data_IF_009314314702
#
_entry.id   IF_009314314702
#
_cell.length_a   1.000
_cell.length_b   1.000
_cell.length_c   1.000
_cell.angle_alpha   90.00
_cell.angle_beta   90.00
_cell.angle_gamma   90.00
#
_symmetry.space_group_name_H-M   'P 1'
#
loop_
_entity.id
_entity.type
_entity.pdbx_description
1 polymer ?
#
# COMPACT_ATOMS: atom_id res chain seq x y z
N UNK A 1 -31.37 5.49 -16.29
CA UNK A 1 -30.92 4.56 -14.87
C UNK A 1 -31.27 5.11 -14.13
N UNK A 2 -32.55 4.50 -13.44
CA UNK A 2 -33.27 5.64 -11.92
C UNK A 2 -32.31 5.52 -10.99
N UNK A 3 -32.23 6.35 -10.35
CA UNK A 3 -31.22 7.02 -8.93
C UNK A 3 -31.71 6.17 -7.58
N UNK A 4 -30.88 5.42 -7.22
CA UNK A 4 -31.53 4.53 -6.06
C UNK A 4 -30.77 5.56 -5.04
N UNK A 5 -32.10 5.50 -4.00
CA UNK A 5 -31.58 6.61 -2.85
C UNK A 5 -31.17 5.40 -1.64
N UNK A 6 -30.13 6.08 -1.02
CA UNK A 6 -29.11 5.94 0.17
C UNK A 6 -30.09 5.20 1.05
N UNK A 7 -32.13 5.22 1.48
CA UNK A 7 -32.51 4.27 2.29
C UNK A 7 -32.67 3.03 1.34
N UNK A 8 -32.80 3.11 -0.16
CA UNK A 8 -33.36 1.87 -0.55
C UNK A 8 -32.28 0.83 -0.62
N UNK A 9 -30.63 1.01 -0.45
CA UNK A 9 -29.95 0.80 -0.34
C UNK A 9 -29.41 -0.11 0.93
N UNK A 10 -30.23 0.52 2.45
CA UNK A 10 -29.98 0.26 3.30
C UNK A 10 -31.03 -0.86 3.72
N UNK A 11 -32.44 -0.75 2.80
CA UNK A 11 -33.26 -2.01 3.28
C UNK A 11 -32.29 -3.91 2.50
N UNK A 12 -31.75 -3.55 1.70
CA UNK A 12 -31.28 -4.76 1.64
C UNK A 12 -29.80 -5.56 2.45
N UNK A 13 -29.98 -5.07 3.50
CA UNK A 13 -29.15 -5.14 4.95
C UNK A 13 -29.87 -6.25 5.82
N UNK A 14 -31.04 -5.92 6.02
CA UNK A 14 -31.58 -6.29 6.73
C UNK A 14 -32.63 -7.73 7.25
N UNK A 15 -31.26 -8.96 6.93
CA UNK A 15 -31.43 -10.12 7.37
C UNK A 15 -30.48 -10.89 7.36
N UNK A 16 -29.29 -10.90 8.79
CA UNK A 16 -27.84 -12.09 8.30
C UNK A 16 -27.18 -11.59 9.76
N UNK A 17 -27.10 -12.82 10.69
CA UNK A 17 -26.36 -12.88 11.97
C UNK A 17 -25.36 -12.14 11.95
N UNK A 18 -24.78 -11.05 12.44
CA UNK A 18 -23.49 -10.91 12.79
C UNK A 18 -22.24 -11.94 13.76
N UNK A 19 -21.83 -12.72 13.03
CA UNK A 19 -20.80 -13.35 14.14
C UNK A 19 -19.07 -12.54 14.47
N UNK A 20 -19.44 -11.44 15.24
CA UNK A 20 -18.40 -11.18 15.91
C UNK A 20 -17.45 -11.79 16.41
N UNK A 21 -16.35 -11.96 15.56
CA UNK A 21 -15.09 -12.20 16.45
C UNK A 21 -14.29 -11.02 16.53
N UNK A 22 -14.38 -11.39 17.93
CA UNK A 22 -13.58 -9.80 18.85
C UNK A 22 -11.91 -10.26 18.58
N UNK A 23 -11.68 -9.23 18.00
CA UNK A 23 -10.14 -9.86 17.56
C UNK A 23 -9.34 -9.00 19.11
N UNK A 24 -8.72 -9.71 19.94
CA UNK A 24 -8.52 -8.93 21.03
C UNK A 24 -7.32 -7.81 20.85
N UNK A 25 -8.11 -6.45 21.53
CA UNK A 25 -7.18 -5.19 21.64
C UNK A 25 -5.93 -5.47 22.35
N UNK A 26 -5.03 -5.23 21.64
CA UNK A 26 -3.45 -5.46 22.02
C UNK A 26 -3.15 -4.15 22.41
N UNK A 27 -2.66 -3.73 23.83
CA UNK A 27 -2.16 -2.22 24.08
C UNK A 27 -0.96 -1.77 23.52
N UNK A 28 -1.54 -0.65 23.05
CA UNK A 28 -0.03 -0.02 22.42
C UNK A 28 1.21 0.27 23.06
N UNK A 29 1.60 0.15 24.29
CA UNK A 29 2.49 -0.55 24.87
C UNK A 29 3.21 -1.45 24.69
N UNK A 30 3.00 -2.71 24.83
CA UNK A 30 3.55 -3.94 24.68
C UNK A 30 3.86 -4.56 22.77
N UNK A 31 3.32 -3.04 21.24
CA UNK A 31 4.24 -3.05 20.45
C UNK A 31 6.09 -3.13 20.78
N UNK A 32 6.67 -1.85 21.85
CA UNK A 32 7.84 -1.84 21.72
C UNK A 32 9.04 -2.40 22.07
N UNK A 33 9.07 -3.42 22.32
CA UNK A 33 10.26 -4.52 22.59
C UNK A 33 10.97 -5.18 21.54
N UNK A 34 10.60 -5.39 20.76
CA UNK A 34 11.78 -5.94 19.42
C UNK A 34 11.00 -5.10 18.37
N UNK A 35 11.67 -4.46 16.96
CA UNK A 35 11.39 -3.49 16.32
C UNK A 35 10.06 -4.07 15.69
N UNK A 36 8.82 -4.28 15.61
CA UNK A 36 7.74 -4.78 15.48
C UNK A 36 7.45 -4.43 13.84
N UNK A 37 7.50 -5.39 12.98
CA UNK A 37 7.27 -5.43 11.73
C UNK A 37 6.03 -4.43 11.00
N UNK A 38 6.26 -3.83 10.54
CA UNK A 38 5.28 -2.45 9.99
C UNK A 38 3.56 -3.29 9.14
N UNK A 39 2.65 -2.82 9.52
CA UNK A 39 1.59 -2.75 9.01
C UNK A 39 1.35 -2.44 7.65
N UNK A 40 0.84 -3.51 6.62
CA UNK A 40 0.78 -2.80 5.18
C UNK A 40 -0.61 -3.27 5.35
N UNK A 41 -1.53 -3.01 4.64
CA UNK A 41 -3.17 -3.42 3.97
C UNK A 41 -2.95 -3.26 2.86
N UNK A 42 -3.13 -4.56 1.87
CA UNK A 42 -3.33 -4.74 0.51
C UNK A 42 -4.76 -4.99 0.74
N UNK A 43 -5.76 -3.91 -0.40
CA UNK A 43 -7.51 -4.33 -0.53
C UNK A 43 -7.57 -4.59 -2.11
N UNK A 44 -8.06 -5.62 -2.57
CA UNK A 44 -8.24 -5.90 -3.92
C UNK A 44 -10.00 -5.91 -3.89
N UNK A 45 -10.49 -5.37 -4.83
CA UNK A 45 -11.51 -5.97 -5.43
C UNK A 45 -11.54 -5.93 -6.79
N UNK A 46 -12.33 -6.58 -7.76
CA UNK A 46 -12.55 -7.06 -8.89
C UNK A 46 -13.39 -5.84 -9.28
N UNK A 47 -14.06 -5.65 -9.04
CA UNK A 47 -15.42 -4.28 -9.62
C UNK A 47 -14.40 -2.58 -9.28
N UNK A 48 -13.56 -2.66 -9.13
CA UNK A 48 -12.76 -1.17 -8.50
C UNK A 48 -12.38 -1.13 -10.15
N UNK A 49 -11.81 -1.89 -10.74
CA UNK A 49 -12.31 -1.22 -12.69
C UNK A 49 -12.77 -2.66 -13.60
N UNK A 50 -13.42 -1.73 -14.74
CA UNK A 50 -13.86 -2.47 -15.82
C UNK A 50 -13.05 -1.86 -17.27
N UNK A 51 -12.52 -2.66 -18.26
CA UNK A 51 -11.75 -2.58 -19.21
C UNK A 51 -10.62 -1.06 -18.19
N UNK A 52 -10.97 -0.34 -19.43
CA UNK A 52 -10.05 0.78 -18.72
C UNK A 52 -10.85 1.89 -17.74
N UNK A 53 -12.05 1.64 -17.39
CA UNK A 53 -12.82 2.69 -16.78
C UNK A 53 -12.57 2.14 -14.94
N UNK A 54 -12.81 3.03 -14.26
CA UNK A 54 -12.74 2.81 -12.77
C UNK A 54 -13.73 3.36 -12.06
N UNK A 55 -14.35 2.09 -11.14
CA UNK A 55 -15.35 2.27 -10.44
C UNK A 55 -15.27 3.36 -9.36
N UNK A 56 -15.18 3.92 -9.04
CA UNK A 56 -14.84 5.04 -8.07
C UNK A 56 -15.78 5.33 -6.06
N UNK A 57 -17.11 4.43 -7.01
CA UNK A 57 -17.81 3.94 -5.53
C UNK A 57 -17.13 2.96 -4.68
N UNK A 58 -16.99 1.97 -5.73
CA UNK A 58 -16.17 0.58 -5.11
C UNK A 58 -14.41 1.09 -4.41
N UNK A 59 -13.71 2.42 -5.19
CA UNK A 59 -12.39 2.38 -4.83
C UNK A 59 -12.59 3.27 -3.16
N UNK A 60 -13.72 3.67 -3.02
CA UNK A 60 -14.36 4.47 -2.20
C UNK A 60 -14.49 3.46 -0.84
N UNK A 61 -14.95 2.02 -1.16
CA UNK A 61 -14.87 1.27 -0.12
C UNK A 61 -13.85 0.88 -0.07
N UNK A 62 -13.06 0.77 -0.48
CA UNK A 62 -11.66 0.14 -0.65
C UNK A 62 -10.37 0.85 0.03
N UNK A 63 -10.68 2.32 -0.13
CA UNK A 63 -9.94 3.35 1.05
C UNK A 63 -10.11 3.39 2.21
N UNK A 64 -11.83 3.37 2.52
CA UNK A 64 -12.22 3.48 3.57
C UNK A 64 -12.43 1.70 4.63
N UNK A 65 -11.81 1.23 3.87
CA UNK A 65 -11.57 -0.34 4.85
C UNK A 65 -10.48 -0.42 4.94
N UNK A 66 -9.46 0.13 4.23
CA UNK A 66 -8.20 -0.25 4.32
C UNK A 66 -7.65 1.03 5.52
N UNK A 67 -8.03 1.87 5.54
CA UNK A 67 -7.51 3.38 6.54
C UNK A 67 -8.44 2.82 7.96
N UNK A 68 -9.35 2.37 7.92
CA UNK A 68 -10.25 1.48 9.35
C UNK A 68 -9.27 0.49 9.64
N UNK A 69 -8.83 -0.35 8.89
CA UNK A 69 -7.77 -1.41 8.85
C UNK A 69 -6.79 -1.26 9.54
N UNK A 70 -5.98 -0.45 9.04
CA UNK A 70 -4.73 0.42 9.43
C UNK A 70 -4.99 0.61 10.47
N UNK A 71 -6.18 1.85 10.97
CA UNK A 71 -6.12 1.92 12.41
C UNK A 71 -6.35 1.00 13.41
N UNK A 72 -7.45 0.19 13.11
CA UNK A 72 -8.30 -0.71 14.08
C UNK A 72 -9.88 0.37 14.91
N UNK A 73 -10.02 1.26 13.85
CA UNK A 73 -11.10 2.26 13.96
C UNK A 73 -12.31 1.82 13.31
N UNK A 74 -13.32 2.22 13.77
CA UNK A 74 -14.59 1.67 12.72
C UNK A 74 -15.46 2.59 12.04
N UNK A 75 -14.81 3.96 12.49
CA UNK A 75 -15.42 5.24 11.65
C UNK A 75 -14.30 5.84 10.88
N UNK A 76 -14.80 6.54 9.49
CA UNK A 76 -13.52 6.57 9.01
C UNK A 76 -13.01 8.00 9.09
N UNK A 77 -14.00 9.06 9.78
CA UNK A 77 -13.35 10.30 9.79
C UNK A 77 -12.87 10.22 11.04
N UNK A 78 -13.09 9.45 12.07
CA UNK A 78 -11.95 9.39 13.27
C UNK A 78 -10.70 8.17 12.92
N UNK A 79 -11.09 7.72 11.97
CA UNK A 79 -9.43 6.63 11.49
C UNK A 79 -8.47 7.61 10.74
N UNK A 80 -8.85 8.66 9.67
CA UNK A 80 -8.31 9.67 9.28
C UNK A 80 -7.52 10.24 10.32
N UNK A 81 -8.18 10.95 11.14
CA UNK A 81 -8.23 11.56 12.45
C UNK A 81 -7.27 11.89 13.02
N UNK A 82 -7.13 10.30 13.59
CA UNK A 82 -5.69 9.52 14.49
C UNK A 82 -4.47 9.71 13.62
N UNK A 83 -4.61 9.81 12.40
CA UNK A 83 -3.03 10.17 11.65
C UNK A 83 -2.33 11.15 12.22
N UNK A 84 -3.07 12.50 12.39
CA UNK A 84 -2.61 13.27 12.38
C UNK A 84 -2.79 14.24 13.88
N UNK A 85 -1.69 14.09 14.52
CA UNK A 85 -1.42 14.74 16.28
C UNK A 85 -1.34 16.08 16.11
N UNK A 86 -2.66 16.66 16.78
CA UNK A 86 -2.78 18.06 16.81
C UNK A 86 -3.36 18.48 16.08
N UNK A 87 -4.03 18.13 14.77
CA UNK A 87 -4.53 18.21 13.67
C UNK A 87 -5.89 19.63 14.49
N UNK A 88 -5.88 20.67 13.77
CA UNK A 88 -7.19 21.20 13.92
C UNK A 88 -8.21 21.86 12.96
N UNK A 89 -8.86 22.45 13.34
CA UNK A 89 -10.34 22.70 12.07
C UNK A 89 -9.34 23.96 10.94
N UNK A 90 -8.12 24.67 11.25
CA UNK A 90 -7.61 25.58 10.24
C UNK A 90 -6.49 24.01 9.64
N UNK A 91 -5.91 23.78 10.34
CA UNK A 91 -4.84 22.54 9.47
C UNK A 91 -5.31 22.30 8.13
N UNK A 92 -3.82 21.92 7.71
CA UNK A 92 -3.49 21.58 5.95
C UNK A 92 -3.13 20.50 5.70
N UNK A 93 -4.04 19.47 4.94
CA UNK A 93 -3.56 18.11 4.24
C UNK A 93 -3.57 18.40 3.10
N UNK A 94 -1.92 18.24 2.64
CA UNK A 94 -1.41 17.78 1.14
C UNK A 94 -1.84 16.46 1.07
N UNK A 95 -2.07 15.84 -0.27
CA UNK A 95 -2.16 14.53 -1.18
C UNK A 95 -1.42 14.96 -2.18
N UNK A 96 -0.16 14.11 -1.95
CA UNK A 96 1.00 14.25 -3.14
C UNK A 96 0.83 13.06 -4.17
N UNK A 97 0.21 13.67 -5.39
CA UNK A 97 0.39 12.81 -6.02
C UNK A 97 0.90 12.37 -7.07
N UNK A 98 1.24 11.60 -8.57
CA UNK A 98 1.87 11.19 -9.07
C UNK A 98 1.56 11.83 -10.51
N UNK A 99 1.64 12.52 -11.54
CA UNK A 99 0.71 12.85 -12.27
C UNK A 99 1.88 12.84 -13.86
N UNK A 100 3.11 13.42 -13.68
CA UNK A 100 3.98 12.94 -14.57
C UNK A 100 3.85 12.47 -15.87
N UNK A 101 3.54 10.63 -15.56
CA UNK A 101 2.82 10.01 -16.40
C UNK A 101 1.26 10.38 -16.48
N UNK A 102 1.03 11.05 -17.21
CA UNK A 102 -0.66 11.09 -17.54
C UNK A 102 -0.52 9.80 -17.88
N UNK A 103 -0.97 8.54 -18.97
CA UNK A 103 -1.36 7.62 -19.17
C UNK A 103 -1.61 6.89 -17.80
N UNK A 104 -0.72 6.66 -16.74
CA UNK A 104 -0.68 6.22 -15.37
C UNK A 104 -0.06 6.73 -14.35
N UNK A 105 -1.06 8.09 -14.00
CA UNK A 105 -1.18 8.61 -12.66
C UNK A 105 -1.76 8.10 -11.67
N UNK A 106 -1.35 8.46 -10.04
CA UNK A 106 -2.52 8.50 -9.65
C UNK A 106 -3.63 8.86 -10.12
N UNK A 107 -4.64 7.80 -9.86
CA UNK A 107 -5.87 7.92 -10.62
C UNK A 107 -6.67 9.34 -9.45
N UNK A 108 -7.69 10.35 -10.02
CA UNK A 108 -8.27 11.09 -9.69
C UNK A 108 -9.44 10.37 -8.75
N UNK A 109 -9.96 9.44 -8.98
CA UNK A 109 -10.81 8.83 -7.75
C UNK A 109 -10.19 8.15 -6.74
N UNK A 110 -8.70 7.74 -7.04
CA UNK A 110 -7.86 7.59 -5.42
C UNK A 110 -8.09 8.63 -4.96
N UNK A 111 -7.74 10.08 -5.50
CA UNK A 111 -7.08 11.19 -4.56
C UNK A 111 -8.28 12.17 -3.95
N UNK A 112 -9.82 11.13 -4.84
CA UNK A 112 -10.97 12.18 -3.85
C UNK A 112 -11.05 11.60 -3.21
N UNK A 113 -11.33 10.05 -2.98
CA UNK A 113 -11.86 9.20 -2.36
C UNK A 113 -10.76 8.94 -1.07
N UNK A 114 -9.80 9.51 -0.99
CA UNK A 114 -8.86 10.56 0.18
C UNK A 114 -9.54 11.19 0.64
N UNK A 115 -9.32 12.72 -0.19
CA UNK A 115 -10.14 14.00 -0.01
C UNK A 115 -11.51 13.54 0.38
N UNK A 116 -12.29 12.89 0.41
CA UNK A 116 -14.09 12.29 0.91
C UNK A 116 -13.77 11.96 2.68
N UNK A 117 -12.78 11.31 2.22
CA UNK A 117 -12.69 10.34 3.87
C UNK A 117 -12.50 11.59 4.73
N UNK A 118 -11.46 12.23 4.28
CA UNK A 118 -10.64 13.15 5.13
C UNK A 118 -11.71 14.46 5.53
N UNK A 119 -12.77 14.29 4.32
CA UNK A 119 -13.67 15.40 4.72
C UNK A 119 -14.41 14.96 5.77
N UNK A 120 -15.01 13.68 5.96
CA UNK A 120 -15.40 13.16 7.10
C UNK A 120 -15.26 13.15 8.32
N UNK A 121 -13.92 13.94 8.64
CA UNK A 121 -13.42 14.49 10.40
C UNK A 121 -14.08 14.93 11.07
N UNK A 122 -14.60 14.41 11.95
CA UNK A 122 -15.85 15.47 12.90
C UNK A 122 -14.98 16.77 13.83
N UNK A 123 -15.51 18.09 13.49
CA UNK A 123 -15.02 18.75 14.63
C UNK A 123 -16.28 19.51 14.63
N UNK A 124 -16.79 19.23 16.36
CA UNK A 124 -17.52 19.60 16.90
C UNK A 124 -19.10 19.73 16.65
N UNK A 125 -19.47 20.62 16.27
CA UNK A 125 -20.66 20.37 14.97
C UNK A 125 -20.37 20.61 13.55
N UNK A 126 -19.41 20.71 13.32
CA UNK A 126 -19.20 20.34 11.64
C UNK A 126 -17.88 19.41 11.01
N UNK A 127 -17.76 19.31 9.99
CA UNK A 127 -16.71 18.49 9.41
C UNK A 127 -15.53 19.16 9.03
N UNK A 128 -14.17 18.64 8.99
CA UNK A 128 -13.29 19.21 8.39
C UNK A 128 -13.36 19.56 7.01
N UNK A 129 -12.99 21.13 6.58
CA UNK A 129 -13.51 21.71 6.02
C UNK A 129 -12.40 21.10 4.47
N UNK A 130 -13.08 20.74 3.55
CA UNK A 130 -12.61 20.64 2.00
C UNK A 130 -11.64 21.50 1.42
N UNK A 131 -11.94 22.61 1.64
CA UNK A 131 -10.99 23.80 0.68
C UNK A 131 -9.37 23.43 2.24
N UNK A 132 -9.15 23.26 3.26
CA UNK A 132 -8.59 22.58 3.75
C UNK A 132 -7.20 21.43 3.38
N UNK A 133 -8.11 20.69 2.10
CA UNK A 133 -7.09 19.82 1.91
C UNK A 133 -6.51 20.33 0.27
N UNK A 134 -5.68 20.03 -0.32
CA UNK A 134 -4.37 20.62 -1.12
C UNK A 134 -4.31 18.66 -2.19
N UNK A 135 -4.78 18.66 -3.29
CA UNK A 135 -4.11 17.65 -3.84
C UNK A 135 -3.19 18.47 -5.09
N UNK A 136 -1.68 18.20 -4.77
CA UNK A 136 -1.02 18.86 -5.72
C UNK A 136 -0.07 17.39 -6.37
N UNK A 137 0.73 18.09 -6.97
CA UNK A 137 1.82 17.66 -7.90
C UNK A 137 3.16 18.67 -8.28
N UNK A 138 3.67 18.07 -8.97
CA UNK A 138 5.10 19.36 -9.50
C UNK A 138 4.30 20.72 -10.76
N UNK A 139 3.66 20.32 -11.21
CA UNK A 139 2.89 21.45 -12.01
C UNK A 139 1.15 21.07 -12.70
N UNK A 140 0.68 22.11 -12.42
CA UNK A 140 -0.64 22.08 -12.81
C UNK A 140 -0.92 21.87 -14.39
N UNK A 141 -0.09 21.79 -15.35
CA UNK A 141 -0.44 21.14 -16.38
C UNK A 141 -0.27 19.63 -16.83
N UNK A 142 0.58 19.19 -15.19
CA UNK A 142 0.21 17.13 -15.64
C UNK A 142 -0.83 17.31 -14.77
N UNK A 143 -0.93 17.68 -13.75
CA UNK A 143 -2.32 17.06 -13.03
C UNK A 143 -3.90 17.52 -13.78
N UNK A 144 -3.75 18.60 -14.94
CA UNK A 144 -4.98 18.88 -15.59
C UNK A 144 -4.68 17.73 -16.77
N UNK A 145 -3.54 16.97 -17.31
CA UNK A 145 -3.49 16.27 -18.10
C UNK A 145 -3.72 15.00 -18.00
N UNK A 146 -3.48 14.60 -16.44
CA UNK A 146 -4.18 13.30 -15.61
C UNK A 146 -5.43 13.50 -14.86
N UNK A 147 -6.00 14.37 -15.55
CA UNK A 147 -7.61 14.44 -15.52
C UNK A 147 -7.87 14.82 -14.20
N UNK A 148 -7.14 15.42 -13.50
CA UNK A 148 -7.45 16.88 -12.31
C UNK A 148 -8.28 17.92 -12.99
N UNK A 149 -9.30 18.37 -11.99
CA UNK A 149 -9.93 19.60 -11.65
C UNK A 149 -9.23 20.53 -11.27
N UNK A 150 -8.46 21.63 -11.58
CA UNK A 150 -7.76 22.26 -11.32
C UNK A 150 -8.90 23.73 -10.28
N UNK A 151 -8.13 23.74 -8.98
CA UNK A 151 -8.73 24.67 -8.38
C UNK A 151 -7.84 25.34 -6.59
N UNK A 152 -7.92 26.39 -6.93
CA UNK A 152 -7.14 27.21 -5.69
C UNK A 152 -7.77 28.18 -5.43
N UNK A 153 -8.96 28.37 -4.98
CA UNK A 153 -9.75 29.30 -4.29
C UNK A 153 -10.28 28.45 -3.24
N UNK A 154 -11.09 29.78 -2.38
CA UNK A 154 -11.34 29.68 -0.90
C UNK A 154 -12.83 29.39 -0.74
N UNK A 155 -13.48 28.58 -1.53
CA UNK A 155 -15.09 27.94 -1.25
C UNK A 155 -14.68 26.87 -0.07
N UNK A 156 -15.07 26.47 0.81
CA UNK A 156 -15.03 25.69 1.95
C UNK A 156 -15.60 24.50 1.50
N UNK A 157 -16.10 23.84 0.55
CA UNK A 157 -16.80 23.01 -0.08
C UNK A 157 -16.22 22.29 -1.28
N UNK A 158 -15.22 22.91 -1.62
CA UNK A 158 -13.96 22.57 -2.05
C UNK A 158 -13.16 22.17 -1.51
N UNK A 159 -12.33 21.08 -2.65
CA UNK A 159 -10.67 20.35 -2.40
C UNK A 159 -10.02 21.49 -3.11
N UNK A 160 -8.76 21.99 -2.64
CA UNK A 160 -8.04 22.12 -3.86
C UNK A 160 -7.36 21.39 -4.37
N UNK A 161 -6.71 21.49 -5.75
CA UNK A 161 -5.95 20.83 -6.85
C UNK A 161 -4.93 21.75 -7.87
N UNK A 162 -3.90 22.27 -7.37
CA UNK A 162 -3.09 22.68 -7.93
C UNK A 162 -1.24 22.30 -7.64
N UNK A 163 -0.55 22.64 -8.93
CA UNK A 163 0.59 22.58 -8.81
C UNK A 163 1.55 23.03 -8.25
N UNK A 164 2.74 22.78 -7.58
CA UNK A 164 4.30 23.83 -7.50
C UNK A 164 4.50 24.61 -8.11
N UNK A 165 4.32 24.83 -9.48
CA UNK A 165 4.35 25.45 -10.64
C UNK A 165 5.73 26.46 -10.64
N UNK A 166 7.01 25.60 -10.08
CA UNK A 166 7.95 26.30 -9.46
C UNK A 166 7.96 27.35 -8.45
N UNK A 167 7.25 27.06 -7.41
CA UNK A 167 7.56 27.89 -5.90
C UNK A 167 8.25 26.62 -5.04
N UNK A 168 9.19 27.35 -5.17
CA UNK A 168 10.26 26.55 -4.16
C UNK A 168 10.74 27.07 -2.83
N UNK A 169 10.94 26.93 -1.63
CA UNK A 169 11.50 27.35 -0.48
C UNK A 169 12.60 27.21 -0.49
N UNK A 170 13.35 28.91 -0.88
CA UNK A 170 14.54 29.10 -0.69
C UNK A 170 15.49 29.08 0.92
N UNK A 171 14.67 29.44 1.59
CA UNK A 171 14.97 29.33 2.68
C UNK A 171 14.71 27.59 3.51
N UNK A 172 14.43 27.22 3.14
CA UNK A 172 14.53 25.47 3.21
C UNK A 172 15.56 24.43 2.21
N UNK A 173 16.69 24.87 2.67
CA UNK A 173 17.85 24.09 1.60
C UNK A 173 17.55 23.06 2.07
N UNK A 174 17.36 21.35 1.47
CA UNK A 174 17.49 20.08 2.14
C UNK A 174 18.90 19.88 1.17
N UNK A 175 19.82 19.76 1.76
CA UNK A 175 21.18 18.21 1.23
C UNK A 175 21.00 17.04 1.27
N UNK A 176 20.62 16.74 -0.59
CA UNK A 176 20.23 15.56 -0.88
C UNK A 176 21.46 14.62 -1.08
N UNK A 177 21.93 14.23 -0.64
CA UNK A 177 23.33 13.19 -0.41
C UNK A 177 24.47 14.25 -1.69
N UNK A 178 24.87 15.48 -1.25
CA UNK A 178 25.52 16.16 -1.34
C UNK A 178 24.81 17.25 -2.37
N UNK A 179 24.08 17.57 -2.93
CA UNK A 179 22.83 18.22 -4.15
C UNK A 179 21.97 18.96 -3.15
N UNK A 180 22.11 20.48 -2.92
CA UNK A 180 21.24 21.29 -2.69
C UNK A 180 20.04 20.84 -2.98
N UNK A 181 18.59 21.13 -2.82
CA UNK A 181 18.02 20.70 -3.15
C UNK A 181 16.58 22.03 -2.29
N UNK A 182 15.73 22.54 -3.24
CA UNK A 182 14.76 23.25 -2.05
C UNK A 182 13.25 22.68 -2.86
N UNK A 183 12.52 22.39 -1.44
CA UNK A 183 11.55 21.96 -1.79
C UNK A 183 10.13 22.85 -1.95
N UNK A 184 8.99 22.29 -2.75
CA UNK A 184 7.95 23.14 -3.19
C UNK A 184 6.97 23.84 -1.87
N UNK A 185 6.72 24.99 -2.13
CA UNK A 185 6.32 25.66 -0.75
C UNK A 185 4.94 24.97 -0.40
N UNK A 186 4.70 24.33 -1.14
CA UNK A 186 3.18 23.61 -0.50
C UNK A 186 4.03 22.69 0.14
N UNK A 187 4.62 21.66 0.00
CA UNK A 187 5.69 20.66 1.49
C UNK A 187 5.30 21.45 2.43
N UNK A 188 6.29 22.83 2.25
CA UNK A 188 7.14 23.12 3.56
C UNK A 188 6.42 24.57 4.40
N UNK A 189 5.55 25.10 3.54
CA UNK A 189 5.37 26.33 4.13
C UNK A 189 3.15 26.20 4.04
N UNK A 190 2.53 25.55 2.91
CA UNK A 190 1.14 25.09 2.71
C UNK A 190 0.81 24.10 3.83
N UNK A 191 1.18 22.69 4.37
CA UNK A 191 0.77 21.91 4.75
C UNK A 191 1.24 21.83 5.97
N UNK A 192 0.75 21.10 6.67
CA UNK A 192 0.98 20.52 7.91
C UNK A 192 1.01 19.48 8.02
N UNK A 193 0.34 18.57 6.98
CA UNK A 193 0.52 16.91 7.28
C UNK A 193 0.47 16.73 5.58
N UNK A 194 0.84 15.79 5.32
CA UNK A 194 1.15 15.17 3.91
C UNK A 194 1.02 14.08 4.33
N UNK A 195 0.15 13.11 2.94
CA UNK A 195 -0.52 12.47 2.41
C UNK A 195 0.53 12.10 1.58
N UNK A 196 1.26 10.73 1.17
CA UNK A 196 2.21 10.30 -0.30
C UNK A 196 0.81 9.30 -0.49
N UNK A 197 1.17 9.95 -2.20
CA UNK A 197 -0.07 8.62 -3.00
C UNK A 197 0.11 8.91 -4.01
N UNK A 198 1.62 7.47 -4.01
CA UNK A 198 1.86 7.33 -5.26
C UNK A 198 0.84 6.45 -5.91
N UNK A 199 1.50 5.29 -7.12
CA UNK A 199 1.02 4.98 -8.33
C UNK A 199 2.02 3.38 -8.62
N UNK A 200 2.14 2.53 -8.63
CA UNK A 200 2.39 1.42 -9.16
C UNK A 200 3.49 1.45 -10.36
N UNK A 201 4.65 1.62 -10.72
CA UNK A 201 5.53 2.10 -11.58
C UNK A 201 6.54 1.39 -11.53
N UNK A 202 7.14 0.83 -12.96
CA UNK A 202 8.55 0.31 -12.59
C UNK A 202 9.51 1.30 -13.56
N UNK A 203 10.68 1.72 -13.32
CA UNK A 203 11.28 2.71 -13.93
C UNK A 203 13.04 2.17 -14.40
N UNK A 204 12.99 2.33 -15.95
CA UNK A 204 14.20 1.72 -16.16
C UNK A 204 15.82 1.99 -15.10
N UNK A 205 16.11 3.35 -15.30
CA UNK A 205 17.07 3.96 -14.43
C UNK A 205 17.04 3.41 -12.56
N UNK A 206 15.46 4.06 -12.31
CA UNK A 206 15.93 3.94 -10.51
C UNK A 206 14.67 2.17 -10.27
N UNK A 207 14.70 1.31 -11.26
CA UNK A 207 14.05 0.34 -10.89
C UNK A 207 12.38 0.47 -11.11
N UNK A 208 12.04 0.91 -9.09
CA UNK A 208 10.69 1.18 -9.05
C UNK A 208 10.10 2.64 -8.86
N UNK A 209 9.48 3.28 -9.32
CA UNK A 209 8.22 4.22 -8.97
C UNK A 209 7.53 4.15 -8.38
N UNK A 210 7.37 4.08 -6.65
CA UNK A 210 6.39 4.10 -5.70
C UNK A 210 6.59 5.02 -4.38
N UNK A 211 6.21 5.28 -3.47
CA UNK A 211 6.06 6.15 -2.66
C UNK A 211 7.12 6.92 -1.90
N UNK A 212 8.11 6.48 -2.03
CA UNK A 212 9.61 6.68 -1.53
C UNK A 212 10.38 7.66 -3.00
N UNK A 213 10.15 7.25 -4.42
CA UNK A 213 10.09 8.29 -5.18
C UNK A 213 9.27 9.54 -5.52
N UNK A 214 8.03 9.55 -5.14
CA UNK A 214 6.90 9.90 -5.24
C UNK A 214 7.49 11.84 -5.35
N UNK A 215 8.45 12.01 -4.38
CA UNK A 215 8.85 13.08 -3.99
C UNK A 215 9.46 13.83 -5.03
N UNK A 216 10.51 13.52 -5.76
CA UNK A 216 10.64 14.20 -7.37
C UNK A 216 9.90 14.82 -7.89
N UNK A 217 8.78 15.00 -7.85
CA UNK A 217 8.21 16.10 -7.90
C UNK A 217 7.60 17.08 -6.97
N UNK A 218 8.84 17.53 -5.87
CA UNK A 218 8.20 18.28 -5.16
C UNK A 218 9.54 18.66 -4.58
N UNK A 219 10.39 18.77 -4.99
CA UNK A 219 11.79 19.72 -5.23
C UNK A 219 11.93 20.53 -6.32
N UNK A 220 13.04 21.28 -6.84
CA UNK A 220 13.32 22.19 -7.65
C UNK A 220 14.39 21.78 -8.77
N UNK A 221 14.57 20.58 -8.11
CA UNK A 221 16.03 20.17 -9.43
C UNK A 221 15.71 18.58 -9.38
N UNK A 222 15.07 17.84 -9.60
CA UNK A 222 15.00 15.91 -9.64
C UNK A 222 15.55 15.34 -9.94
N UNK A 223 15.88 16.18 -12.09
CA UNK A 223 16.62 15.84 -13.09
C UNK A 223 18.87 15.04 -12.15
N UNK A 224 18.97 16.21 -10.88
CA UNK A 224 20.11 15.93 -10.32
C UNK A 224 20.63 15.03 -9.53
N UNK A 225 18.97 14.63 -9.19
CA UNK A 225 18.84 13.35 -8.06
C UNK A 225 19.00 11.81 -8.72
N UNK A 226 19.42 11.83 -9.94
CA UNK A 226 19.20 10.40 -10.95
C UNK A 226 20.67 10.35 -10.91
N UNK A 227 21.87 10.21 -10.48
CA UNK A 227 23.05 9.69 -9.76
C UNK A 227 23.20 8.84 -8.96
N UNK A 228 24.35 8.29 -8.62
CA UNK A 228 24.75 6.72 -7.82
C UNK A 228 24.90 5.80 -8.68
N UNK A 229 25.07 4.70 -8.03
CA UNK A 229 25.35 3.48 -8.29
C UNK A 229 24.17 2.74 -8.71
N UNK A 230 23.04 3.14 -8.30
CA UNK A 230 21.48 2.13 -9.24
C UNK A 230 20.88 3.24 -9.48
N UNK A 231 20.89 4.18 -10.48
CA UNK A 231 20.40 5.69 -10.86
C UNK A 231 19.28 6.23 -9.98
N UNK A 232 19.22 6.92 -8.99
CA UNK A 232 18.87 7.47 -7.89
C UNK A 232 18.96 6.99 -6.65
N UNK A 233 19.76 6.05 -5.96
CA UNK A 233 20.30 5.52 -4.84
C UNK A 233 21.66 6.05 -4.43
N UNK A 234 22.04 6.63 -3.29
CA UNK A 234 21.04 6.95 -2.26
C UNK A 234 20.47 8.21 -2.03
N UNK A 235 20.17 8.91 -3.33
CA UNK A 235 19.10 9.98 -3.73
C UNK A 235 17.71 10.21 -2.95
N UNK A 236 17.15 8.96 -3.51
CA UNK A 236 15.62 8.43 -3.17
C UNK A 236 15.91 8.46 -1.59
N UNK A 237 16.36 7.60 -0.53
CA UNK A 237 16.28 7.83 0.56
C UNK A 237 16.98 9.22 1.08
N UNK A 238 18.08 9.85 1.04
CA UNK A 238 17.90 10.63 1.38
C UNK A 238 17.29 12.15 1.40
N UNK A 239 16.39 12.27 -0.15
CA UNK A 239 15.44 13.08 0.19
C UNK A 239 14.10 12.82 0.95
N UNK A 240 13.76 11.44 0.96
CA UNK A 240 12.65 11.52 2.30
C UNK A 240 13.50 11.66 3.56
N UNK A 241 14.40 11.34 3.79
CA UNK A 241 15.02 11.42 5.38
C UNK A 241 14.92 13.71 5.22
N UNK A 242 15.55 13.98 4.70
CA UNK A 242 15.47 15.71 4.45
C UNK A 242 13.76 15.69 4.53
N UNK A 243 12.93 15.42 4.12
CA UNK A 243 11.45 15.93 4.34
C UNK A 243 10.55 15.35 5.70
N UNK A 244 11.36 14.46 6.25
CA UNK A 244 11.58 13.83 7.72
C UNK A 244 11.72 14.76 8.84
N UNK A 245 12.97 15.06 8.42
CA UNK A 245 13.81 15.58 9.37
C UNK A 245 14.43 17.35 9.47
N UNK A 246 13.77 18.12 8.02
CA UNK A 246 13.89 19.53 8.28
C UNK A 246 12.56 19.82 7.68
N UNK A 247 12.00 19.70 7.60
CA UNK A 247 10.28 20.44 7.22
C UNK A 247 9.65 20.67 8.63
N UNK A 248 9.40 21.80 9.06
CA UNK A 248 8.87 21.80 10.28
C UNK A 248 7.23 21.91 10.37
N UNK A 249 6.45 21.16 11.00
CA UNK A 249 7.20 20.12 11.89
C UNK A 249 7.31 19.04 11.40
N UNK A 250 8.65 18.56 12.18
CA UNK A 250 9.23 17.31 11.38
C UNK A 250 8.52 16.42 10.84
N UNK A 251 8.48 15.67 9.97
CA UNK A 251 7.93 14.00 10.02
C UNK A 251 6.37 14.53 9.92
N UNK A 252 6.18 15.54 8.77
CA UNK A 252 4.51 15.77 8.54
C UNK A 252 3.94 14.80 7.58
N UNK A 253 4.57 13.99 7.02
CA UNK A 253 3.82 12.45 5.95
C UNK A 253 3.48 11.57 7.33
N UNK A 254 2.02 11.43 6.75
CA UNK A 254 1.52 10.76 7.98
C UNK A 254 1.22 9.06 6.90
N UNK A 255 1.32 9.11 5.85
CA UNK A 255 1.02 8.02 5.51
C UNK A 255 1.24 7.95 3.69
N UNK A 256 1.43 6.48 3.56
CA UNK A 256 1.78 6.24 2.20
C UNK A 256 1.02 5.43 1.86
N UNK A 257 0.75 5.81 0.46
CA UNK A 257 -0.56 4.68 -0.78
C UNK A 257 -0.02 4.94 -1.36
N UNK A 258 -0.10 3.35 -2.32
CA UNK A 258 0.27 2.92 -3.28
C UNK A 258 -0.91 2.73 -4.26
N UNK A 259 -1.52 3.00 -5.48
CA UNK A 259 -2.73 3.40 -6.29
C UNK A 259 -2.22 1.95 -7.21
N UNK A 260 -2.68 1.06 -6.71
CA UNK A 260 -2.59 -0.49 -7.84
C UNK A 260 -3.31 -0.82 -8.95
N UNK A 261 -4.66 0.22 -8.83
CA UNK A 261 -5.78 0.31 -10.07
C UNK A 261 -5.53 -0.48 -11.18
N UNK A 262 -4.30 0.48 -11.97
CA UNK A 262 -3.46 0.36 -13.00
C UNK A 262 -1.83 0.60 -12.52
N UNK A 263 -1.29 -0.23 -13.24
CA UNK A 263 0.23 0.01 -13.21
C UNK A 263 0.83 0.09 -14.49
N UNK A 264 1.98 0.68 -14.27
CA UNK A 264 3.28 0.06 -15.68
C UNK A 264 4.40 -0.16 -15.12
N UNK A 265 5.07 -1.75 -14.96
CA UNK A 265 5.28 -2.01 -14.36
C UNK A 265 6.77 -3.14 -15.28
N UNK A 266 6.82 -2.51 -16.58
CA UNK A 266 7.50 -2.82 -17.39
C UNK A 266 7.84 -1.42 -18.21
N UNK A 267 9.13 -1.17 -18.79
CA UNK A 267 9.29 0.03 -19.72
C UNK A 267 8.97 1.18 -19.18
N UNK A 268 8.89 1.51 -18.18
CA UNK A 268 8.64 2.45 -17.24
C UNK A 268 9.97 3.95 -17.36
N UNK A 269 9.84 4.86 -17.40
CA UNK A 269 8.44 5.38 -16.06
C UNK A 269 7.32 5.85 -17.38
N UNK A 270 7.63 5.76 -18.76
CA UNK A 270 6.57 6.69 -19.30
C UNK A 270 5.66 5.60 -20.39
N UNK A 271 4.42 6.25 -20.59
CA UNK A 271 3.41 5.01 -21.25
C UNK A 271 2.24 4.27 -20.54
N UNK A 272 1.54 3.27 -21.75
CA UNK A 272 0.33 3.42 -21.08
C UNK A 272 0.47 2.05 -19.88
N UNK A 273 -0.44 2.20 -19.01
CA UNK A 273 -0.41 0.84 -18.55
C UNK A 273 -0.78 -0.38 -18.94
N UNK A 274 0.21 -1.31 -18.36
CA UNK A 274 0.38 -3.17 -18.65
C UNK A 274 0.08 -3.90 -17.52
N UNK A 275 -0.39 -3.69 -16.72
CA UNK A 275 -0.76 -3.89 -15.71
C UNK A 275 -2.19 -3.61 -14.92
N UNK A 276 -3.04 -4.23 -14.76
CA UNK A 276 -4.09 -4.01 -13.74
C UNK A 276 -4.78 -4.45 -12.38
N UNK A 277 -3.88 -4.52 -11.66
CA UNK A 277 -4.03 -5.43 -10.15
C UNK A 277 -5.39 -5.30 -9.33
N UNK A 278 -5.72 -4.01 -9.74
CA UNK A 278 -6.76 -3.64 -8.74
C UNK A 278 -6.51 -3.41 -7.35
N UNK A 279 -5.90 -3.71 -6.90
CA UNK A 279 -4.84 -3.08 -5.45
C UNK A 279 -5.12 -1.63 -5.00
N UNK A 280 -5.23 -1.19 -3.90
CA UNK A 280 -5.17 -0.06 -2.27
C UNK A 280 -3.86 -0.92 -2.00
N UNK A 281 -2.34 -0.19 -1.74
CA UNK A 281 -2.13 -0.28 -0.76
C UNK A 281 -1.48 0.45 0.38
N UNK A 282 -1.50 0.65 1.25
CA UNK A 282 -2.02 1.34 2.63
C UNK A 282 -0.92 1.39 3.80
N UNK A 283 0.12 1.95 3.99
CA UNK A 283 1.10 1.78 4.98
C UNK A 283 1.22 3.47 5.53
N UNK A 284 1.63 3.03 7.00
CA UNK A 284 2.36 4.01 8.18
C UNK A 284 3.71 4.22 7.84
N UNK A 285 4.27 2.97 7.52
CA UNK A 285 5.47 3.17 7.28
C UNK A 285 5.69 3.00 5.48
N UNK A 286 6.84 4.22 4.70
CA UNK A 286 6.76 3.83 3.19
C UNK A 286 7.58 2.81 3.04
N UNK A 287 8.73 2.42 3.46
CA UNK A 287 9.37 1.08 3.21
C UNK A 287 8.54 0.18 3.36
N UNK A 288 7.78 -0.06 3.91
CA UNK A 288 7.12 -1.46 4.54
C UNK A 288 5.77 -1.12 2.89
N UNK A 289 5.44 0.09 2.80
CA UNK A 289 4.25 0.37 1.36
C UNK A 289 5.20 -0.25 0.10
N UNK A 290 6.32 0.57 0.35
CA UNK A 290 7.02 0.28 -0.86
C UNK A 290 7.78 -1.45 -1.41
N UNK A 291 7.96 -1.83 -0.42
CA UNK A 291 8.00 -3.44 -0.74
C UNK A 291 7.20 -4.05 -0.78
N UNK A 292 5.95 -3.75 -0.70
CA UNK A 292 4.49 -4.76 -1.11
C UNK A 292 4.18 -4.31 -3.14
N UNK A 293 4.53 -3.26 -2.78
CA UNK A 293 4.55 -2.26 -3.91
C UNK A 293 5.54 -3.31 -5.08
N UNK A 294 6.76 -3.35 -4.62
CA UNK A 294 8.08 -4.38 -5.70
C UNK A 294 7.16 -5.34 -5.82
N UNK A 295 6.60 -6.05 -4.63
CA UNK A 295 6.05 -7.41 -5.04
C UNK A 295 4.72 -7.79 -5.87
N UNK A 296 4.35 -6.16 -5.73
CA UNK A 296 3.20 -6.47 -6.95
C UNK A 296 3.67 -6.28 -8.27
N UNK A 297 4.34 -5.52 -8.43
CA UNK A 297 4.82 -5.09 -9.81
C UNK A 297 5.80 -6.49 -10.24
N UNK A 298 6.42 -7.36 -8.90
CA UNK A 298 7.06 -8.67 -9.86
C UNK A 298 6.06 -9.70 -10.24
N UNK A 299 5.27 -9.37 -8.87
CA UNK A 299 3.85 -10.44 -9.46
C UNK A 299 3.60 -10.49 -10.86
N UNK A 300 3.12 -9.09 -11.04
CA UNK A 300 2.52 -8.41 -12.44
C UNK A 300 3.66 -9.17 -13.62
N UNK A 301 4.84 -8.83 -13.23
CA UNK A 301 6.23 -8.95 -14.15
C UNK A 301 6.43 -10.43 -14.73
N UNK A 302 6.17 -11.73 -14.04
CA UNK A 302 6.00 -13.22 -13.45
C UNK A 302 5.14 -13.21 -14.51
N UNK A 303 3.85 -13.09 -14.53
CA UNK A 303 2.32 -13.11 -14.82
C UNK A 303 2.55 -12.75 -17.01
N UNK A 304 3.18 -11.93 -16.92
CA UNK A 304 3.95 -11.22 -17.99
C UNK A 304 5.54 -11.83 -19.35
N UNK A 305 6.28 -12.79 -18.41
CA UNK A 305 7.07 -13.48 -18.63
C UNK A 305 8.23 -12.50 -18.51
N UNK A 306 8.52 -11.67 -17.56
CA UNK A 306 9.22 -10.75 -17.45
C UNK A 306 10.28 -10.93 -15.93
N UNK A 307 11.52 -10.52 -15.87
CA UNK A 307 12.00 -10.74 -14.75
C UNK A 307 11.62 -10.21 -13.29
N UNK A 308 11.91 -10.37 -12.26
CA UNK A 308 11.49 -9.78 -11.20
C UNK A 308 12.73 -8.30 -11.16
N UNK A 309 12.58 -7.36 -10.35
CA UNK A 309 13.25 -6.53 -10.05
C UNK A 309 13.23 -6.64 -8.61
N UNK A 310 14.52 -5.96 -8.14
CA UNK A 310 14.55 -5.33 -6.93
C UNK A 310 15.60 -3.81 -7.16
N UNK A 311 14.24 -3.10 -6.73
CA UNK A 311 14.82 -1.93 -6.01
C UNK A 311 15.55 -1.18 -5.15
N UNK A 312 16.97 -1.22 -5.13
CA UNK A 312 17.93 -1.14 -4.11
C UNK A 312 17.86 0.02 -3.05
N UNK A 313 16.76 0.66 -3.44
CA UNK A 313 16.73 1.97 -2.98
C UNK A 313 15.54 2.03 -1.40
N UNK A 314 14.77 1.13 -1.87
CA UNK A 314 13.57 0.46 -0.79
C UNK A 314 14.47 -0.38 0.65
N UNK A 315 15.50 -1.22 0.19
CA UNK A 315 16.46 -1.80 1.31
C UNK A 315 17.27 -0.40 1.86
N UNK A 316 17.85 0.26 1.52
CA UNK A 316 18.90 1.39 1.46
C UNK A 316 18.11 2.32 2.61
N UNK A 317 16.45 2.96 2.33
CA UNK A 317 15.65 3.41 2.77
C UNK A 317 15.47 3.01 4.29
N UNK A 318 15.69 1.72 4.55
CA UNK A 318 15.06 0.75 5.98
C UNK A 318 16.73 1.35 6.59
N UNK A 319 17.74 1.18 6.09
CA UNK A 319 18.90 1.14 6.65
C UNK A 319 19.19 2.64 7.46
N UNK A 320 20.69 2.42 8.84
CA UNK A 320 21.00 3.94 8.73
C UNK A 320 21.88 4.53 7.40
N UNK A 321 21.92 5.71 7.65
CA UNK A 321 21.23 6.75 8.29
C UNK A 321 19.63 7.19 8.27
N UNK A 322 19.39 6.57 7.15
CA UNK A 322 18.19 6.82 6.89
C UNK A 322 16.94 6.46 7.73
N UNK A 323 16.65 5.14 7.76
CA UNK A 323 15.60 4.77 9.25
C UNK A 323 14.48 5.78 8.62
N UNK A 324 14.10 5.02 7.49
CA UNK A 324 12.73 5.91 6.97
C UNK A 324 11.48 4.54 7.10
N UNK A 325 11.79 3.30 7.79
CA UNK A 325 11.10 2.44 8.18
C UNK A 325 11.29 1.04 7.83
N UNK A 326 10.59 -0.23 7.90
CA UNK A 326 11.19 -1.57 7.13
C UNK A 326 10.65 -2.08 6.54
N UNK A 327 12.05 -3.14 5.94
CA UNK A 327 11.30 -4.28 5.02
C UNK A 327 10.70 -5.36 5.92
N UNK A 328 10.77 -5.75 7.30
CA UNK A 328 10.02 -7.08 7.54
C UNK A 328 8.32 -6.42 8.06
N UNK A 329 7.35 -6.80 7.37
CA UNK A 329 6.19 -6.44 7.80
C UNK A 329 4.80 -7.44 8.41
N UNK A 330 4.14 -6.75 8.65
CA UNK A 330 2.65 -8.05 9.13
C UNK A 330 1.67 -7.22 7.54
N UNK A 331 1.69 -8.48 7.13
CA UNK A 331 0.87 -7.92 5.87
C UNK A 331 -1.04 -8.08 6.17
N UNK A 332 -1.84 -7.41 6.06
CA UNK A 332 -3.09 -7.75 5.96
C UNK A 332 -3.84 -7.54 4.44
N UNK A 333 -4.74 -8.65 3.87
CA UNK A 333 -5.07 -8.52 2.69
C UNK A 333 -6.54 -8.34 3.03
N UNK A 334 -6.89 -7.70 2.57
CA UNK A 334 -8.55 -7.13 2.29
C UNK A 334 -9.02 -7.54 0.86
N UNK A 335 -9.90 -9.13 1.06
CA UNK A 335 -10.57 -9.25 0.09
C UNK A 335 -12.19 -9.21 -0.21
N UNK A 336 -12.26 -8.50 -1.06
CA UNK A 336 -14.29 -8.06 -1.32
C UNK A 336 -14.92 -7.71 -0.54
N UNK A 337 -14.34 -6.36 0.12
CA UNK A 337 -15.15 -5.13 1.49
C UNK A 337 -16.21 -5.45 0.79
N UNK A 338 -17.32 -6.05 0.07
CA UNK A 338 -18.81 -5.94 0.25
C UNK A 338 -19.35 -6.88 0.54
N UNK A 339 -19.63 -7.27 1.80
CA UNK A 339 -20.85 -8.39 1.81
C UNK A 339 -21.83 -8.56 0.57
N UNK A 340 -21.47 -9.29 -0.24
CA UNK A 340 -22.33 -10.39 -1.26
C UNK A 340 -21.68 -11.78 -1.60
N UNK A 341 -21.98 -12.04 -0.64
CA UNK A 341 -21.90 -13.95 -0.71
C UNK A 341 -21.91 -14.28 -2.62
N UNK A 342 -20.72 -14.86 -2.73
CA UNK A 342 -20.73 -16.01 -3.93
C UNK A 342 -21.69 -15.54 -5.22
N UNK A 343 -20.72 -15.03 -6.03
CA UNK A 343 -20.50 -15.82 -7.43
C UNK A 343 -19.15 -16.10 -7.47
N UNK A 344 -18.34 -17.24 -7.29
CA UNK A 344 -17.19 -17.91 -7.75
C UNK A 344 -17.61 -17.98 -9.25
N UNK A 345 -16.89 -17.11 -10.21
CA UNK A 345 -16.10 -18.08 -11.19
C UNK A 345 -14.89 -18.13 -10.82
N UNK A 346 -14.28 -19.36 -10.87
CA UNK A 346 -13.22 -20.17 -10.13
C UNK A 346 -12.01 -19.14 -10.78
N UNK A 347 -11.34 -18.28 -10.45
CA UNK A 347 -9.86 -17.73 -10.35
C UNK A 347 -9.59 -19.31 -10.18
N UNK A 348 -8.74 -19.86 -11.26
CA UNK A 348 -8.38 -21.26 -10.81
C UNK A 348 -6.84 -20.89 -10.02
N UNK A 349 -7.14 -21.46 -8.54
CA UNK A 349 -6.33 -21.72 -7.45
C UNK A 349 -4.86 -22.39 -8.19
N UNK A 350 -3.55 -21.43 -8.69
CA UNK A 350 -2.93 -22.38 -9.15
C UNK A 350 -2.16 -23.12 -8.16
N UNK A 351 -2.59 -24.13 -7.43
CA UNK A 351 -1.84 -25.33 -6.30
C UNK A 351 -3.38 -25.04 -5.28
N UNK A 352 -3.41 -26.90 -5.29
CA UNK A 352 -3.47 -26.98 -4.45
C UNK A 352 -2.73 -27.80 -3.43
N UNK A 353 -2.73 -27.91 -1.62
CA UNK A 353 -2.08 -28.92 -1.02
C UNK A 353 -2.80 -29.55 -0.29
N UNK A 354 -2.20 -30.47 0.59
CA UNK A 354 -2.41 -31.55 1.74
C UNK A 354 -1.59 -31.65 2.46
N UNK A 355 -1.41 -32.41 3.56
CA UNK A 355 -0.79 -32.39 4.88
C UNK A 355 -1.40 -33.76 5.20
N UNK A 356 -0.76 -34.92 5.64
CA UNK A 356 -0.35 -36.50 5.93
C UNK A 356 1.15 -36.92 6.51
N UNK A 357 0.39 -37.59 7.62
CA UNK A 357 -0.50 -37.36 8.72
C UNK A 357 -0.38 -35.52 9.19
N UNK A 358 -1.79 -35.82 9.84
CA UNK A 358 -2.34 -34.68 10.98
C UNK A 358 -3.00 -35.55 11.99
N UNK A 359 -3.06 -35.45 13.16
CA UNK A 359 -1.95 -34.69 13.69
C UNK A 359 -0.42 -35.50 13.13
N UNK A 360 0.63 -34.51 13.50
CA UNK A 360 1.78 -34.76 13.28
C UNK A 360 3.23 -35.01 14.50
N UNK A 361 3.49 -36.24 14.31
CA UNK A 361 4.36 -36.05 15.40
C UNK A 361 5.62 -35.96 15.03
N UNK A 362 6.35 -36.41 14.10
CA UNK A 362 7.70 -36.21 13.45
C UNK A 362 7.89 -35.84 12.53
N UNK A 363 7.05 -36.17 11.47
CA UNK A 363 7.34 -36.30 10.25
C UNK A 363 6.13 -35.95 9.73
N UNK A 364 5.67 -35.19 8.21
CA UNK A 364 4.93 -35.23 7.35
C UNK A 364 4.93 -34.97 6.38
N UNK A 365 4.25 -35.57 5.37
CA UNK A 365 4.43 -35.01 4.01
C UNK A 365 3.03 -34.07 3.27
N UNK A 366 3.79 -33.09 2.87
CA UNK A 366 2.82 -32.15 2.17
C UNK A 366 3.21 -32.32 0.46
N UNK A 367 1.77 -32.25 0.27
CA UNK A 367 1.26 -33.10 -1.62
C UNK A 367 0.83 -31.84 -2.03
N UNK A 368 1.87 -31.41 -2.90
CA UNK A 368 1.13 -30.22 -3.64
C UNK A 368 1.00 -30.78 -4.85
N UNK A 369 -0.33 -29.90 -5.60
CA UNK A 369 -0.56 -30.23 -6.96
C UNK A 369 -1.14 -28.57 -7.55
N UNK A 370 0.25 -28.78 -8.87
CA UNK A 370 0.02 -27.14 -9.79
C UNK A 370 -0.29 -27.53 -10.55
N UNK A 371 -1.24 -26.26 -11.41
CA UNK A 371 -1.79 -26.78 -12.51
C UNK A 371 -0.83 -26.07 -13.98
N UNK A 372 0.28 -25.15 -13.22
CA UNK A 372 1.21 -24.75 -14.18
C UNK A 372 2.37 -24.62 -13.22
N UNK A 373 3.49 -24.49 -13.48
CA UNK A 373 5.27 -24.34 -13.21
C UNK A 373 5.05 -22.78 -12.34
N UNK A 374 5.92 -22.99 -10.95
CA UNK A 374 5.30 -21.61 -10.37
C UNK A 374 6.69 -22.21 -8.81
N UNK A 375 6.79 -21.24 -8.24
CA UNK A 375 7.63 -20.55 -7.59
C UNK A 375 6.79 -20.73 -5.84
N UNK A 376 6.92 -22.01 -5.06
CA UNK A 376 6.32 -22.70 -3.96
C UNK A 376 6.95 -22.09 -2.69
N UNK A 377 6.31 -21.75 -1.62
CA UNK A 377 7.35 -21.48 -0.58
C UNK A 377 6.19 -22.07 0.41
N UNK A 378 6.98 -23.27 1.12
CA UNK A 378 6.49 -23.76 2.61
C UNK A 378 6.75 -23.18 3.46
N UNK A 379 6.13 -22.51 4.66
CA UNK A 379 6.22 -22.34 5.96
C UNK A 379 5.35 -22.76 6.77
N UNK A 380 5.45 -23.36 8.04
CA UNK A 380 4.80 -23.32 9.37
C UNK A 380 5.18 -21.75 10.10
N UNK A 381 3.58 -21.71 10.81
CA UNK A 381 3.21 -20.57 11.31
C UNK A 381 2.46 -20.53 12.68
N UNK A 382 2.95 -19.88 13.69
CA UNK A 382 1.74 -19.52 14.72
C UNK A 382 0.42 -19.34 14.24
N UNK A 383 -0.31 -19.32 15.26
CA UNK A 383 -1.92 -18.83 15.48
C UNK A 383 -1.86 -17.30 15.30
N UNK A 384 -0.58 -16.29 15.39
CA UNK A 384 -0.07 -14.99 14.80
C UNK A 384 0.22 -14.86 13.93
N UNK A 385 0.38 -15.77 12.99
CA UNK A 385 1.07 -15.51 11.78
C UNK A 385 2.63 -15.40 11.67
N UNK A 386 3.46 -15.78 12.94
CA UNK A 386 4.85 -15.57 12.36
C UNK A 386 5.55 -16.73 12.00
N UNK A 387 6.47 -17.01 11.83
CA UNK A 387 7.27 -18.29 11.21
C UNK A 387 7.64 -18.98 11.96
N UNK A 388 7.39 -20.11 12.26
CA UNK A 388 7.99 -20.73 13.56
C UNK A 388 9.15 -22.08 12.54
N UNK A 389 9.15 -22.23 11.36
CA UNK A 389 9.87 -23.50 10.73
C UNK A 389 9.30 -22.97 9.36
N UNK A 390 10.82 -23.12 8.41
CA UNK A 390 10.26 -22.90 6.88
C UNK A 390 10.90 -24.63 6.46
N UNK A 391 9.65 -25.11 5.60
CA UNK A 391 10.22 -26.20 5.06
C UNK A 391 10.31 -26.55 3.77
N UNK A 392 9.63 -25.53 2.88
CA UNK A 392 10.69 -25.39 1.29
C UNK A 392 10.29 -24.21 0.66
N UNK A 393 11.82 -23.80 -0.28
CA UNK A 393 11.49 -22.80 -1.50
C UNK A 393 12.06 -23.41 -2.48
N UNK A 394 11.47 -23.70 -3.95
CA UNK A 394 11.94 -23.79 -5.35
C UNK A 394 10.97 -23.56 -5.99
N UNK A 395 11.41 -24.05 -7.07
CA UNK A 395 10.37 -23.79 -8.67
C UNK A 395 9.90 -25.23 -8.89
N UNK A 396 8.30 -25.18 -8.74
CA UNK A 396 8.02 -26.74 -8.94
C UNK A 396 7.32 -26.95 -10.05
N UNK A 397 7.41 -27.38 -10.84
CA UNK A 397 6.93 -28.00 -12.08
C UNK A 397 5.19 -28.30 -12.15
N UNK A 398 4.49 -28.25 -12.89
CA UNK A 398 2.93 -28.62 -13.34
C UNK A 398 2.96 -30.14 -12.62
N UNK A 399 2.05 -30.21 -12.44
CA UNK A 399 1.50 -31.78 -11.24
C UNK A 399 1.75 -31.69 -10.30
N UNK A 400 1.83 -33.45 -9.57
CA UNK A 400 2.04 -33.41 -8.21
C UNK A 400 3.55 -33.52 -7.75
N UNK A 401 3.75 -33.26 -6.29
CA UNK A 401 5.01 -33.06 -5.69
C UNK A 401 4.86 -33.12 -4.24
N UNK A 402 5.91 -34.04 -3.69
CA UNK A 402 5.68 -34.75 -2.54
C UNK A 402 7.10 -34.04 -1.71
N UNK A 403 6.55 -33.01 -0.62
CA UNK A 403 7.41 -32.40 -0.04
C UNK A 403 7.43 -32.88 1.87
N UNK A 404 8.79 -33.00 1.71
CA UNK A 404 8.89 -33.81 3.18
C UNK A 404 9.02 -32.63 3.86
N UNK A 405 7.92 -32.69 5.22
CA UNK A 405 8.04 -31.60 6.54
C UNK A 405 8.71 -32.90 7.31
N UNK A 406 9.90 -32.06 8.18
CA UNK A 406 10.27 -32.51 9.23
C UNK A 406 10.22 -31.57 10.27
N UNK A 407 9.72 -32.01 11.07
CA UNK A 407 9.45 -31.23 12.62
C UNK A 407 10.91 -30.88 12.92
N UNK A 408 10.96 -29.92 13.53
CA UNK A 408 12.04 -29.13 14.44
C UNK A 408 11.76 -29.26 15.82
N UNK A 409 12.59 -29.66 17.19
CA UNK A 409 12.46 -30.32 18.01
C UNK A 409 11.55 -28.70 19.07
N UNK A 410 12.24 -27.30 18.18
CA UNK A 410 11.91 -26.01 18.76
C UNK A 410 10.13 -26.06 18.62
N UNK A 411 9.41 -26.51 18.11
CA UNK A 411 7.88 -26.86 18.16
C UNK A 411 7.16 -27.10 19.12
N UNK A 412 6.43 -26.71 19.55
CA UNK A 412 6.11 -27.43 20.75
C UNK A 412 4.63 -28.16 20.32
N UNK A 413 3.67 -28.92 21.12
CA UNK A 413 2.94 -29.59 21.07
C UNK A 413 1.93 -28.25 20.83
N UNK A 414 1.11 -28.36 20.03
CA UNK A 414 -0.30 -27.18 19.50
C UNK A 414 -0.44 -27.05 18.15
N UNK A 415 -1.37 -26.40 18.06
CA UNK A 415 -1.85 -26.12 16.70
C UNK A 415 -1.17 -25.09 16.07
N UNK A 416 -1.03 -25.08 15.14
CA UNK A 416 -0.22 -24.33 14.14
C UNK A 416 -0.58 -24.38 12.53
N UNK A 417 -0.36 -23.35 11.29
CA UNK A 417 -0.41 -23.35 10.33
C UNK A 417 0.39 -23.93 9.02
N UNK A 418 0.21 -24.61 8.35
CA UNK A 418 1.42 -25.14 6.96
C UNK A 418 0.75 -23.65 6.05
N UNK A 419 1.97 -23.00 5.85
CA UNK A 419 1.49 -21.70 4.65
C UNK A 419 2.17 -22.16 3.44
N UNK A 420 1.20 -22.30 2.40
CA UNK A 420 1.67 -22.25 1.12
C UNK A 420 1.76 -20.95 0.35
N UNK A 421 2.86 -20.19 -0.16
CA UNK A 421 2.58 -19.28 -1.32
C UNK A 421 3.52 -19.48 -2.57
N UNK A 422 2.40 -18.96 -3.15
CA UNK A 422 2.17 -19.46 -4.85
C UNK A 422 1.66 -18.38 -5.32
N UNK A 423 2.11 -17.65 -6.82
CA UNK A 423 1.70 -16.89 -7.55
C UNK A 423 1.06 -15.54 -6.68
N UNK A 424 1.30 -14.79 -6.14
CA UNK A 424 0.86 -13.89 -4.79
C UNK A 424 -0.40 -14.29 -4.33
N UNK A 425 -0.34 -15.75 -4.22
CA UNK A 425 -1.41 -16.45 -3.51
C UNK A 425 -1.11 -17.28 -2.13
N UNK A 426 -1.68 -17.32 -1.34
CA UNK A 426 -1.59 -17.51 0.17
C UNK A 426 -2.46 -18.14 0.30
N UNK A 427 -2.38 -19.74 0.54
CA UNK A 427 -2.99 -20.56 1.32
C UNK A 427 -2.18 -21.50 2.44
N UNK A 428 -3.57 -21.69 3.35
CA UNK A 428 -3.20 -22.25 4.76
C UNK A 428 -3.76 -23.53 4.92
N UNK A 429 -2.98 -24.32 5.86
CA UNK A 429 -3.96 -25.41 6.32
C UNK A 429 -3.86 -25.16 7.63
N UNK A 430 -4.65 -25.83 8.89
CA UNK A 430 -4.12 -25.95 9.72
C UNK A 430 -3.46 -27.32 10.30
N UNK A 431 -3.04 -27.41 11.17
CA UNK A 431 -2.36 -28.60 11.41
C UNK A 431 -1.93 -28.77 13.20
N UNK A 432 -1.94 -30.08 13.86
CA UNK A 432 -1.87 -30.48 15.10
C UNK A 432 -0.30 -31.04 15.24
N UNK A 433 0.80 -30.31 15.72
CA UNK A 433 1.52 -30.89 16.25
C UNK A 433 1.76 -31.58 17.75
N UNK A 434 1.94 -32.96 17.57
CA UNK A 434 2.36 -33.45 18.85
C UNK A 434 3.72 -34.36 19.37
N UNK A 435 3.94 -34.15 20.66
CA UNK A 435 5.06 -34.72 20.84
C UNK A 435 5.25 -36.02 20.76
#
# INVERSE_FOLDING_TARGET
>A
MKSISRREFLKYLGAGAISIVAKPKIPLSLRNRLLPASTVVQCFDENATSGSSINESVVHIMVDESIKTLTGLSDVGEAWKSLFPGITASSIIGIKVNCINHYVPTHPPVANTIANGLAQIHWGTTYFPKNNIIIWDRTSSELSSAGYTLYNGGDPGTVRCYGTNGSYDTGCPFNVNGVTSYPSTILSQNCDYIIDAAVLKDHNGATATLTLKNHYGSVNNPSSLHGGTYSCNPFIPSLNQQIRDIITPNNIQKISIIDGLFGRICWGPSGSANCNPKKIIMSLDTVACDSQGQNIINEERIALGQPTIDAPHIATAAQPPYNLGTTDIHLIEINNPTSIEESRQERLVNGMFTITPNPIHQTAVITVTLTQASAVYLDVIDASGRMCQHVFKGNLRSGTHRISFNRTPTLSTGTYFVRMRNHGTSSTKKVTILN
#
